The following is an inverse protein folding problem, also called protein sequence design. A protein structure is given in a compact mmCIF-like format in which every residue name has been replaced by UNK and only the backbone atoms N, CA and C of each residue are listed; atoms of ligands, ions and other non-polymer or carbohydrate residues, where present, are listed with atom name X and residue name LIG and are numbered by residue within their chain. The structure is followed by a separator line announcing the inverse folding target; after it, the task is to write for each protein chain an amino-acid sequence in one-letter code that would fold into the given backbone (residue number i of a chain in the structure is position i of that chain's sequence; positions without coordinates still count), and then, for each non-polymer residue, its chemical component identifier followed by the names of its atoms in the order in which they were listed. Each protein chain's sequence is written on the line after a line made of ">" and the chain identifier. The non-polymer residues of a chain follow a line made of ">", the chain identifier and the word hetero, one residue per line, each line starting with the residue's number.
data_IF_386181835709
#
_entry.id   IF_386181835709
#
_cell.length_a   1.000
_cell.length_b   1.000
_cell.length_c   1.000
_cell.angle_alpha   90.00
_cell.angle_beta   90.00
_cell.angle_gamma   90.00
#
_symmetry.space_group_name_H-M   'P 1'
#
loop_
_entity.id
_entity.type
_entity.pdbx_description
1 polymer ?
#
# COMPACT_ATOMS: atom_id res chain seq x y z
N UNK A 1 25.66 10.44 1.55
CA UNK A 1 25.21 9.96 1.02
C UNK A 1 24.53 9.37 1.15
N UNK A 2 24.11 9.92 1.09
CA UNK A 2 23.14 9.11 0.57
C UNK A 2 22.64 8.46 1.02
N UNK A 3 22.89 8.46 0.65
CA UNK A 3 22.70 7.36 -0.03
C UNK A 3 22.16 6.53 0.66
N UNK A 4 22.84 6.51 1.55
CA UNK A 4 22.83 5.97 3.15
C UNK A 4 21.23 5.04 2.88
N UNK A 5 20.41 5.20 2.61
CA UNK A 5 19.28 4.54 2.66
C UNK A 5 19.39 3.50 1.56
N UNK A 6 19.21 2.63 1.36
CA UNK A 6 18.40 1.80 0.16
C UNK A 6 17.88 2.42 -0.69
N UNK A 7 17.70 2.92 -1.82
CA UNK A 7 16.76 3.21 -2.90
C UNK A 7 15.28 2.69 -2.25
N UNK A 8 15.22 1.15 -2.65
CA UNK A 8 14.24 1.01 -2.11
C UNK A 8 13.29 0.72 -0.77
N UNK A 9 14.12 1.05 0.13
CA UNK A 9 13.50 1.64 1.12
C UNK A 9 12.94 2.94 1.02
N UNK A 10 13.20 3.39 0.74
CA UNK A 10 12.40 4.73 0.63
C UNK A 10 11.17 4.76 -0.21
N UNK A 11 11.27 4.26 -1.61
CA UNK A 11 10.32 3.87 -2.55
C UNK A 11 9.31 2.90 -1.69
N UNK A 12 9.43 2.11 -1.28
CA UNK A 12 8.50 1.12 -0.63
C UNK A 12 7.82 1.75 0.39
N UNK A 13 8.27 2.35 1.02
CA UNK A 13 7.95 3.27 2.49
C UNK A 13 6.42 3.79 1.58
N UNK A 14 6.52 4.95 0.70
CA UNK A 14 5.62 5.95 0.46
C UNK A 14 4.28 4.44 -0.02
N UNK A 15 4.71 3.90 -0.48
CA UNK A 15 4.09 3.02 -1.63
C UNK A 15 3.34 1.97 -0.95
N UNK A 16 3.61 1.35 0.10
CA UNK A 16 2.86 0.15 0.96
C UNK A 16 1.71 0.79 1.30
N UNK A 17 1.80 2.07 1.55
CA UNK A 17 0.58 2.80 2.33
C UNK A 17 -0.39 2.70 1.16
N UNK A 18 -0.04 3.23 -0.13
CA UNK A 18 -1.03 3.02 -1.11
C UNK A 18 -1.66 1.83 -1.45
N UNK A 19 -0.41 0.81 -0.99
CA UNK A 19 -1.20 -1.09 -1.47
C UNK A 19 -1.92 -1.28 -0.44
N UNK A 20 -1.96 -1.06 1.06
CA UNK A 20 -2.74 -0.82 1.91
C UNK A 20 -3.77 -0.14 1.95
N UNK A 21 -4.42 0.83 1.00
CA UNK A 21 -5.73 1.07 0.97
C UNK A 21 -6.15 0.55 0.12
N UNK A 22 -5.62 0.43 -0.70
CA UNK A 22 -5.98 -0.55 -2.18
C UNK A 22 -6.86 -1.88 -1.92
N UNK A 23 -6.10 -2.37 -0.76
CA UNK A 23 -6.01 -3.72 -0.29
C UNK A 23 -7.57 -3.22 0.74
N UNK A 24 -7.26 -2.53 1.12
CA UNK A 24 -8.90 -1.94 2.23
C UNK A 24 -10.07 -1.75 1.10
N UNK A 25 -9.91 -1.30 -0.08
CA UNK A 25 -10.70 -0.80 -0.82
C UNK A 25 -11.42 -1.99 -1.65
N UNK A 26 -11.14 -3.35 -1.35
CA UNK A 26 -11.33 -4.70 -1.99
C UNK A 26 -12.91 -4.92 -0.93
N UNK A 27 -12.73 -4.51 0.34
CA UNK A 27 -13.29 -4.68 1.67
C UNK A 27 -12.25 -5.05 2.95
N UNK A 28 -13.54 -4.38 4.10
CA UNK A 28 -12.87 -4.42 5.14
C UNK A 28 -12.04 -6.19 5.86
N UNK A 29 -10.75 -5.60 6.50
CA UNK A 29 -10.08 -6.27 6.66
C UNK A 29 -9.80 -6.96 7.71
N UNK A 30 -9.44 -8.42 8.50
CA UNK A 30 -8.65 -8.59 10.07
C UNK A 30 -6.93 -7.71 9.29
N UNK A 31 -6.74 -7.51 10.40
CA UNK A 31 -4.95 -7.08 10.13
C UNK A 31 -3.97 -8.41 9.60
N UNK A 32 -4.64 -9.14 10.60
CA UNK A 32 -3.39 -10.88 9.88
C UNK A 32 -3.58 -10.99 8.58
N UNK A 33 -5.36 -10.99 8.17
CA UNK A 33 -5.31 -11.27 6.63
C UNK A 33 -4.44 -10.13 5.68
N UNK A 34 -4.45 -8.95 6.34
CA UNK A 34 -4.28 -8.12 5.19
C UNK A 34 -2.90 -7.98 5.18
N UNK A 35 -2.14 -8.13 6.37
CA UNK A 35 -0.69 -8.47 6.16
C UNK A 35 -0.26 -9.81 5.44
N UNK A 36 -0.99 -11.03 5.32
CA UNK A 36 -0.76 -12.04 4.37
C UNK A 36 -1.39 -11.58 2.92
N UNK A 37 -2.05 -10.88 2.50
CA UNK A 37 -2.34 -10.24 1.52
C UNK A 37 -1.15 -9.46 0.71
N UNK A 38 -0.88 -9.09 1.39
CA UNK A 38 0.02 -7.64 1.34
C UNK A 38 1.17 -9.06 0.96
N UNK A 39 1.41 -9.61 1.52
CA UNK A 39 2.89 -10.47 1.63
C UNK A 39 2.87 -11.26 0.15
N UNK A 40 1.49 -11.28 -0.05
CA UNK A 40 1.81 -12.29 -1.25
C UNK A 40 2.05 -11.92 -2.38
N UNK A 41 2.17 -10.34 -2.64
CA UNK A 41 1.94 -9.60 -3.50
C UNK A 41 3.67 -8.92 -3.77
N UNK A 42 4.02 -8.69 -2.76
CA UNK A 42 4.69 -7.76 -2.20
C UNK A 42 5.48 -7.90 -1.76
N UNK A 43 7.17 -8.17 -1.23
CA UNK A 43 8.17 -8.63 -0.28
C UNK A 43 8.16 -7.76 0.28
N UNK A 44 7.57 -8.45 1.66
CA UNK A 44 7.83 -7.23 2.50
C UNK A 44 8.19 -7.95 4.03
N UNK A 45 8.82 -7.10 4.86
CA UNK A 45 9.51 -8.07 6.07
C UNK A 45 8.25 -8.22 7.03
N UNK A 46 8.02 -9.08 7.59
CA UNK A 46 6.99 -9.05 8.68
C UNK A 46 6.93 -8.21 9.84
N UNK A 47 5.38 -7.98 10.19
CA UNK A 47 5.16 -6.83 10.88
C UNK A 47 4.81 -5.35 10.21
N UNK A 48 5.61 -5.03 8.99
CA UNK A 48 5.71 -4.08 8.50
C UNK A 48 4.19 -3.22 8.17
N UNK A 49 3.48 -3.98 8.22
CA UNK A 49 1.84 -3.62 7.58
C UNK A 49 1.06 -3.02 9.05
N UNK A 50 1.42 -3.45 9.83
CA UNK A 50 1.10 -2.71 11.48
C UNK A 50 1.27 -1.58 11.62
N UNK A 51 2.59 -1.26 12.12
CA UNK A 51 2.89 0.26 11.65
C UNK A 51 2.18 1.58 10.73
N UNK A 52 1.98 0.82 9.74
CA UNK A 52 1.33 1.70 8.43
C UNK A 52 -0.41 1.91 9.21
N UNK A 53 -0.86 0.73 9.56
CA UNK A 53 -2.29 0.33 9.42
C UNK A 53 -2.40 1.64 11.09
N UNK A 54 -1.56 2.07 11.99
CA UNK A 54 -1.75 2.68 13.11
C UNK A 54 -1.49 3.72 12.36
N UNK A 55 -0.31 4.45 11.52
CA UNK A 55 -0.72 5.66 11.04
C UNK A 55 -1.91 5.90 10.59
N UNK A 56 -2.22 5.00 9.66
CA UNK A 56 -3.46 4.90 8.59
C UNK A 56 -4.67 5.41 9.23
N UNK A 57 -4.64 5.04 10.68
CA UNK A 57 -5.89 4.84 11.40
C UNK A 57 -5.88 6.53 12.29
N UNK A 58 -4.39 6.65 12.47
CA UNK A 58 -4.56 8.11 12.94
C UNK A 58 -4.89 9.15 12.36
N UNK A 59 -4.52 9.60 10.85
CA UNK A 59 -4.68 10.57 10.03
C UNK A 59 -6.11 10.06 9.29
N UNK A 60 -7.27 9.02 9.68
CA UNK A 60 -8.83 9.26 9.35
C UNK A 60 -8.73 8.72 8.61
N UNK A 61 -7.78 8.01 7.73
CA UNK A 61 -8.40 7.39 6.10
C UNK A 61 -8.23 5.93 6.33
N UNK A 62 -8.72 5.32 7.23
CA UNK A 62 -8.37 4.16 7.80
C UNK A 62 -9.47 4.27 9.16
N UNK A 63 -10.30 3.21 9.53
CA UNK A 63 -11.17 3.16 10.85
C UNK A 63 -11.12 1.82 10.87
N UNK A 64 -11.35 1.61 12.45
CA UNK A 64 -11.18 0.52 13.10
C UNK A 64 -12.11 -0.12 13.92
N UNK A 65 -12.75 -1.32 13.75
CA UNK A 65 -13.81 -2.14 15.11
C UNK A 65 -13.48 -3.23 15.29
N UNK A 66 -13.71 -3.59 16.26
CA UNK A 66 -13.59 -4.88 16.89
C UNK A 66 -14.93 -5.78 16.48
N UNK A 67 -14.26 -7.78 15.96
CA UNK A 67 -15.56 -8.02 15.12
C UNK A 67 -15.69 -9.62 16.35
N UNK A 68 -16.12 -9.85 16.52
CA UNK A 68 -16.15 -11.27 17.18
C UNK A 68 -15.76 -12.26 16.67
N UNK A 69 -14.76 -12.87 17.05
CA UNK A 69 -14.47 -14.51 16.47
C UNK A 69 -15.08 -15.60 17.25
N UNK A 70 -14.96 -16.57 16.62
CA UNK A 70 -15.85 -17.86 17.07
C UNK A 70 -14.87 -18.50 18.13
N UNK A 71 -13.57 -18.62 17.95
CA UNK A 71 -12.88 -19.13 18.78
C UNK A 71 -11.39 -18.26 19.28
N UNK A 72 -11.69 -17.24 20.26
CA UNK A 72 -10.84 -16.93 20.74
C UNK A 72 -11.38 -15.26 20.85
N UNK A 73 -10.35 -14.06 21.05
CA UNK A 73 -10.85 -12.84 21.26
C UNK A 73 -11.16 -12.09 20.42
N UNK A 74 -12.31 -11.21 20.23
CA UNK A 74 -12.28 -10.01 18.97
C UNK A 74 -11.42 -9.61 18.42
N UNK A 75 -11.56 -9.48 16.95
CA UNK A 75 -10.38 -9.44 16.06
C UNK A 75 -10.65 -8.02 15.58
N UNK A 76 -9.31 -7.43 15.75
CA UNK A 76 -9.48 -5.94 15.13
C UNK A 76 -9.61 -6.07 13.54
N UNK A 77 -10.79 -5.12 12.43
CA UNK A 77 -10.75 -4.86 11.36
C UNK A 77 -10.46 -3.62 11.02
N UNK A 78 -10.25 -3.52 9.87
CA UNK A 78 -10.05 -2.27 9.25
C UNK A 78 -10.77 -2.09 8.08
N UNK A 79 -11.19 -0.97 8.39
CA UNK A 79 -12.05 -0.25 7.01
C UNK A 79 -11.48 0.96 6.42
N UNK A 80 -11.49 1.54 4.95
CA UNK A 80 -11.09 2.12 4.09
C UNK A 80 -12.65 3.97 4.75
N UNK A 81 -12.13 4.50 5.12
CA UNK A 81 -12.80 5.71 5.25
C UNK A 81 -13.32 6.38 3.57
N UNK A 82 -14.50 7.24 4.03
CA UNK A 82 -14.15 7.94 2.84
C UNK A 82 -12.98 8.71 2.17
N UNK A 83 -12.72 9.74 3.40
CA UNK A 83 -11.32 10.01 3.07
C UNK A 83 -10.37 9.50 2.84
N UNK A 84 -9.90 8.33 2.90
CA UNK A 84 -9.12 6.97 2.75
C UNK A 84 -9.37 6.71 1.18
N UNK A 85 -10.92 6.27 0.68
CA UNK A 85 -11.17 6.34 -0.26
C UNK A 85 -10.60 7.60 -1.45
N UNK A 86 -11.10 8.59 -0.98
CA UNK A 86 -10.52 9.59 -1.80
C UNK A 86 -8.73 9.75 -2.02
N UNK A 87 -8.51 9.50 -1.02
CA UNK A 87 -6.61 9.74 -0.75
C UNK A 87 -5.89 8.44 -1.32
N UNK A 88 -6.79 7.66 -1.93
CA UNK A 88 -6.38 6.33 -2.31
C UNK A 88 -6.70 6.42 -4.25
N UNK A 89 -7.95 7.57 -4.45
CA UNK A 89 -7.75 7.49 -5.83
C UNK A 89 -6.83 8.46 -6.10
N UNK A 90 -6.83 9.64 -5.49
CA UNK A 90 -5.60 10.66 -6.06
C UNK A 90 -4.22 10.17 -6.49
N UNK A 91 -3.69 9.27 -5.33
CA UNK A 91 -2.65 8.65 -4.89
C UNK A 91 -2.21 7.59 -6.16
N UNK A 92 -3.12 6.81 -6.32
CA UNK A 92 -3.29 5.55 -7.37
C UNK A 92 -2.69 6.52 -8.54
N UNK A 93 -3.94 7.48 -8.81
CA UNK A 93 -4.01 7.78 -10.21
C UNK A 93 -2.11 8.69 -10.57
N UNK A 94 -1.92 9.48 -9.51
CA UNK A 94 -0.61 9.93 -9.31
C UNK A 94 0.27 8.88 -9.60
N UNK A 95 0.81 7.93 -8.67
CA UNK A 95 1.15 6.76 -8.91
C UNK A 95 1.63 6.42 -10.45
N UNK A 96 0.06 5.74 -10.95
CA UNK A 96 0.49 5.20 -12.23
C UNK A 96 0.69 6.03 -13.28
N UNK A 97 0.81 7.21 -13.48
CA UNK A 97 1.28 8.18 -14.17
C UNK A 97 2.76 8.60 -14.16
N UNK A 98 3.10 8.24 -13.24
CA UNK A 98 4.46 8.73 -12.48
C UNK A 98 5.24 7.42 -13.33
N UNK A 99 4.74 6.13 -12.41
CA UNK A 99 4.94 4.70 -12.86
C UNK A 99 5.14 4.20 -14.60
N UNK A 100 4.23 4.98 -15.50
CA UNK A 100 4.24 5.07 -17.03
C UNK A 100 5.67 6.03 -17.40
N UNK A 101 5.52 7.19 -16.62
CA UNK A 101 6.37 7.65 -17.05
C UNK A 101 8.27 7.25 -17.16
N UNK A 102 7.97 6.64 -15.89
CA UNK A 102 9.13 5.77 -15.40
C UNK A 102 9.70 4.79 -16.11
N UNK A 103 8.63 4.46 -16.52
CA UNK A 103 8.57 2.57 -17.36
C UNK A 103 9.08 3.07 -18.73
N UNK A 104 8.54 4.16 -19.13
CA UNK A 104 8.87 4.57 -20.77
C UNK A 104 10.32 4.54 -20.98
N UNK A 105 10.86 5.61 -19.52
CA UNK A 105 12.15 5.83 -19.47
C UNK A 105 13.27 4.76 -19.81
N UNK A 106 13.03 3.53 -18.81
CA UNK A 106 13.34 2.63 -18.62
C UNK A 106 13.14 1.58 -19.33
N UNK A 107 12.36 1.30 -20.28
CA UNK A 107 11.93 0.35 -21.34
C UNK A 107 13.00 0.19 -22.47
N UNK A 108 13.80 -1.05 -22.66
CA UNK A 108 14.58 -1.37 -23.74
C UNK A 108 13.83 -0.82 -25.06
N UNK A 109 12.97 -1.29 -25.41
CA UNK A 109 11.80 -1.85 -26.46
C UNK A 109 11.95 -0.20 -26.34
N UNK A 110 11.27 0.63 -26.06
CA UNK A 110 11.23 1.61 -26.45
C UNK A 110 11.91 2.50 -26.77
N UNK A 111 13.71 2.43 -25.92
CA UNK A 111 14.39 3.20 -26.39
C UNK A 111 15.14 2.83 -28.05
N UNK A 112 14.83 1.29 -28.45
CA UNK A 112 15.07 1.34 -30.07
C UNK A 112 14.64 2.07 -30.89
N UNK A 113 12.91 2.04 -30.50
CA UNK A 113 11.89 2.57 -31.31
C UNK A 113 12.42 4.16 -31.33
N UNK A 114 13.07 4.59 -30.34
CA UNK A 114 13.36 6.55 -30.39
C UNK A 114 13.82 6.45 -31.38
N UNK A 115 14.47 6.05 -32.18
CA UNK A 115 15.72 6.28 -32.94
C UNK A 115 14.94 6.41 -33.94
N UNK A 116 14.09 5.93 -34.45
CA UNK A 116 13.11 6.51 -35.51
C UNK A 116 13.15 7.58 -36.13
#
# INVERSE_FOLDING_TARGET
>A
MKGDLPMNSQIKKGILDLCVLALLEKGDSYGYDLAGNLARKVEVADGTVYPILRKLASEGVVSTYLQESQNGPPRKYYHLTEAGRNKLNADRDEWLKFCGEVNDILSKETGGKADE
#
